data_IF_838709327474
#
_entry.id   IF_838709327474
#
_cell.length_a   1.000
_cell.length_b   1.000
_cell.length_c   1.000
_cell.angle_alpha   90.00
_cell.angle_beta   90.00
_cell.angle_gamma   90.00
#
_symmetry.space_group_name_H-M   'P 1'
#
loop_
_entity.id
_entity.type
_entity.pdbx_description
1 polymer ?
#
# COMPACT_ATOMS: atom_id res chain seq x y z
N UNK A 1 -21.11 -4.95 11.43
CA UNK A 1 -19.89 -4.53 11.80
C UNK A 1 -19.59 -3.49 12.50
N UNK A 2 -18.89 -3.18 13.79
CA UNK A 2 -18.76 -1.31 13.84
C UNK A 2 -17.71 -0.80 12.88
N UNK A 3 -18.64 0.42 12.89
CA UNK A 3 -17.80 1.83 11.63
C UNK A 3 -16.39 1.81 11.91
N UNK A 4 -15.02 2.10 10.98
CA UNK A 4 -14.00 2.12 11.41
C UNK A 4 -13.32 3.44 12.64
N UNK A 5 -12.66 3.29 13.49
CA UNK A 5 -12.89 4.13 14.72
C UNK A 5 -11.51 5.44 13.90
N UNK A 6 -10.85 4.80 12.54
CA UNK A 6 -10.35 6.23 12.35
C UNK A 6 -9.98 5.76 10.72
N UNK A 7 -9.94 6.80 9.92
CA UNK A 7 -9.93 6.94 8.35
C UNK A 7 -9.18 7.68 8.12
N UNK A 8 -7.94 7.64 7.12
CA UNK A 8 -7.14 8.14 6.37
C UNK A 8 -7.29 7.98 4.92
N UNK A 9 -7.30 9.20 4.22
CA UNK A 9 -7.35 9.47 2.60
C UNK A 9 -5.54 9.64 2.08
N UNK A 10 -5.20 8.59 1.18
CA UNK A 10 -3.91 8.51 0.21
C UNK A 10 -4.33 9.96 -1.21
N UNK A 11 -3.80 11.02 -0.93
CA UNK A 11 -3.73 11.85 -1.51
C UNK A 11 -3.06 12.13 -2.68
N UNK A 12 -2.65 12.01 -4.03
CA UNK A 12 -1.46 12.72 -4.94
C UNK A 12 -2.48 14.29 -5.29
N UNK A 13 -1.35 15.28 -5.32
CA UNK A 13 -1.66 16.66 -5.44
C UNK A 13 -1.47 16.67 -6.53
N UNK A 14 -0.20 16.07 -7.01
CA UNK A 14 0.00 16.69 -8.44
C UNK A 14 -0.99 15.39 -9.76
N UNK A 15 -0.88 16.28 -10.74
CA UNK A 15 -2.02 15.30 -12.04
C UNK A 15 -1.04 14.06 -13.02
N UNK A 16 0.65 14.70 -13.03
CA UNK A 16 1.22 13.91 -13.52
C UNK A 16 2.62 13.42 -12.94
N UNK A 17 2.58 13.00 -11.86
CA UNK A 17 3.50 12.45 -10.66
C UNK A 17 2.78 11.84 -9.63
N UNK A 18 3.30 11.24 -9.36
CA UNK A 18 3.24 10.18 -7.98
C UNK A 18 4.09 10.31 -7.06
N UNK A 19 5.30 11.17 -7.01
CA UNK A 19 6.11 11.10 -5.94
C UNK A 19 6.00 11.83 -4.94
N UNK A 20 5.11 12.70 -5.20
CA UNK A 20 4.70 13.48 -3.51
C UNK A 20 3.21 13.31 -3.39
N UNK A 21 3.01 12.01 -2.09
CA UNK A 21 1.18 11.93 -2.13
C UNK A 21 1.17 12.41 -0.08
N UNK A 22 0.18 12.39 0.30
CA UNK A 22 -0.42 13.11 1.69
C UNK A 22 -1.34 12.09 2.13
N UNK A 23 -0.88 11.25 3.13
CA UNK A 23 -1.83 10.88 3.98
C UNK A 23 -2.88 12.06 4.75
N UNK A 24 -3.73 12.10 4.73
CA UNK A 24 -5.01 13.13 5.06
C UNK A 24 -5.81 12.38 5.93
N UNK A 25 -6.42 13.00 7.19
CA UNK A 25 -7.50 12.87 8.00
C UNK A 25 -8.25 14.22 7.88
N UNK A 26 -9.95 14.45 8.00
CA UNK A 26 -10.20 15.22 7.38
C UNK A 26 -9.90 16.52 7.56
N UNK A 27 -9.64 15.92 6.25
CA UNK A 27 -8.70 16.88 4.85
C UNK A 27 -7.51 17.70 5.68
N UNK A 28 -6.65 17.36 6.63
CA UNK A 28 -5.71 17.94 7.13
C UNK A 28 -4.79 16.99 7.00
N UNK A 29 -3.12 16.69 6.23
CA UNK A 29 -2.58 16.07 6.15
C UNK A 29 -1.75 16.09 7.19
N UNK A 30 -1.20 14.67 7.47
CA UNK A 30 -0.75 14.05 8.91
C UNK A 30 0.40 13.68 8.79
N UNK A 31 0.78 13.26 7.38
CA UNK A 31 2.00 11.97 6.83
C UNK A 31 2.33 12.99 5.25
N UNK A 32 3.22 12.80 5.01
CA UNK A 32 4.00 13.45 3.77
C UNK A 32 4.46 11.81 3.10
N UNK A 33 4.52 11.62 1.67
CA UNK A 33 5.25 10.39 1.68
C UNK A 33 5.31 10.83 0.16
N UNK A 34 7.15 10.41 -0.01
CA UNK A 34 8.12 10.91 -0.96
C UNK A 34 8.17 9.44 -2.03
N UNK A 35 8.25 9.40 -2.86
CA UNK A 35 8.27 8.17 -3.48
C UNK A 35 9.75 8.76 -4.88
N UNK A 36 10.93 7.76 -3.97
CA UNK A 36 12.18 8.06 -4.75
C UNK A 36 12.34 6.64 -5.92
N UNK A 37 11.99 7.76 -7.26
CA UNK A 37 12.63 6.70 -8.14
C UNK A 37 13.55 7.37 -9.16
N UNK A 38 14.42 6.40 -9.17
CA UNK A 38 16.11 6.47 -10.01
C UNK A 38 15.79 5.78 -11.22
N UNK A 39 16.41 6.17 -12.64
CA UNK A 39 16.36 5.10 -13.82
C UNK A 39 17.41 3.89 -12.99
N UNK A 40 18.22 3.84 -11.98
CA UNK A 40 18.81 2.59 -12.00
C UNK A 40 18.90 1.99 -10.49
N UNK A 41 18.19 2.91 -9.62
CA UNK A 41 17.51 2.84 -8.06
C UNK A 41 16.51 1.79 -8.08
N UNK A 42 16.45 1.47 -7.01
CA UNK A 42 14.77 0.69 -6.36
C UNK A 42 14.13 1.89 -5.54
N UNK A 43 13.24 1.49 -6.64
CA UNK A 43 11.95 2.44 -6.17
C UNK A 43 11.76 1.89 -4.49
N UNK A 44 11.50 3.44 -3.58
CA UNK A 44 11.59 3.86 -2.59
C UNK A 44 10.39 4.82 -2.07
N UNK A 45 9.63 4.16 -1.24
CA UNK A 45 8.43 5.09 -0.84
C UNK A 45 9.40 5.37 0.88
N UNK A 46 9.43 6.82 1.12
CA UNK A 46 9.54 7.77 2.40
C UNK A 46 8.57 8.10 2.82
N UNK A 47 8.42 7.72 4.38
CA UNK A 47 7.33 8.61 5.07
C UNK A 47 7.41 9.23 6.22
N UNK A 48 7.41 10.69 5.60
CA UNK A 48 8.27 11.77 6.36
C UNK A 48 6.48 12.34 7.48
N UNK A 49 7.05 12.38 8.81
CA UNK A 49 6.03 14.01 9.93
C UNK A 49 6.45 14.97 9.56
N UNK A 50 5.37 15.80 9.93
CA UNK A 50 6.00 17.53 9.95
C UNK A 50 6.19 18.01 8.61
N UNK A 51 5.76 17.67 7.56
CA UNK A 51 6.51 18.20 5.87
C UNK A 51 7.11 17.21 5.26
N UNK A 52 6.83 17.77 3.98
CA UNK A 52 7.83 16.59 3.44
C UNK A 52 9.31 16.41 3.47
N UNK A 53 9.63 17.18 4.11
CA UNK A 53 11.07 16.94 4.38
C UNK A 53 11.52 17.27 5.49
N UNK A 54 10.43 16.57 6.62
CA UNK A 54 10.87 16.18 7.70
C UNK A 54 11.44 14.75 8.19
N UNK A 55 11.41 14.88 9.30
CA UNK A 55 11.99 13.14 9.66
C UNK A 55 11.30 11.76 9.11
N UNK A 56 11.96 11.14 8.52
CA UNK A 56 11.27 9.93 7.85
C UNK A 56 10.65 8.88 9.16
N UNK A 57 9.67 8.31 9.05
CA UNK A 57 9.28 7.59 10.40
C UNK A 57 8.68 6.21 10.20
N UNK A 58 8.96 5.79 8.67
CA UNK A 58 8.63 4.51 8.02
C UNK A 58 9.47 4.81 6.53
N UNK A 59 9.85 3.81 5.94
CA UNK A 59 10.46 3.63 4.52
C UNK A 59 10.25 2.21 3.99
N UNK A 60 9.64 1.85 2.86
CA UNK A 60 9.73 1.07 2.13
C UNK A 60 10.01 0.49 0.96
N UNK A 61 10.88 -0.34 0.45
CA UNK A 61 12.22 -0.61 -0.32
C UNK A 61 11.09 -1.42 -1.71
N UNK A 62 11.28 -1.45 -2.52
CA UNK A 62 10.52 -2.34 -3.66
C UNK A 62 11.71 -2.97 -4.27
N UNK A 63 11.27 -4.49 -4.05
CA UNK A 63 12.45 -5.85 -4.90
C UNK A 63 12.27 -5.90 -6.76
N UNK A 64 13.18 -5.71 -7.14
CA UNK A 64 13.22 -5.70 -9.22
C UNK A 64 12.28 -6.55 -9.35
N UNK A 65 12.73 -8.14 -9.16
CA UNK A 65 12.62 -9.63 -9.33
C UNK A 65 11.54 -10.61 -8.01
N UNK A 66 11.23 -9.70 -7.41
CA UNK A 66 10.16 -10.19 -6.44
C UNK A 66 9.38 -9.86 -6.36
N UNK A 67 7.90 -10.25 -5.88
CA UNK A 67 7.02 -9.84 -5.67
C UNK A 67 6.76 -9.02 -4.28
N UNK A 68 7.39 -9.37 -3.41
CA UNK A 68 7.73 -8.95 -2.07
C UNK A 68 8.62 -7.40 -1.88
N UNK A 69 8.32 -7.00 -0.84
CA UNK A 69 9.41 -5.61 -0.33
C UNK A 69 9.33 -5.41 1.01
N UNK A 70 10.57 -4.53 1.31
CA UNK A 70 11.10 -4.36 2.44
C UNK A 70 10.76 -3.30 3.10
N UNK A 71 10.95 -3.27 4.26
CA UNK A 71 10.35 -1.98 4.81
C UNK A 71 11.55 -1.74 6.30
N UNK A 72 11.28 -0.60 6.62
CA UNK A 72 12.13 -0.24 8.07
C UNK A 72 11.48 1.28 8.53
N UNK A 73 11.14 1.06 10.00
CA UNK A 73 10.94 1.68 10.90
C UNK A 73 12.06 3.07 11.68
N UNK A 74 11.46 4.08 10.87
CA UNK A 74 11.98 5.21 11.79
C UNK A 74 13.91 5.23 11.49
N UNK A 75 14.38 5.00 10.25
CA UNK A 75 15.61 4.58 10.34
C UNK A 75 16.02 2.87 10.55
N UNK A 76 15.79 2.06 11.03
CA UNK A 76 16.11 1.10 12.00
C UNK A 76 15.75 -0.19 10.83
N UNK A 77 16.29 -1.34 10.87
CA UNK A 77 16.59 -2.13 10.31
C UNK A 77 15.76 -2.92 9.59
N UNK A 78 16.25 -3.36 8.19
CA UNK A 78 15.06 -3.49 7.22
C UNK A 78 14.46 -4.85 7.50
N UNK A 79 12.97 -5.17 7.33
CA UNK A 79 12.04 -5.82 7.48
C UNK A 79 11.99 -6.42 6.04
N UNK A 80 11.76 -7.67 6.37
CA UNK A 80 11.29 -8.40 4.83
C UNK A 80 9.79 -8.84 4.53
N UNK A 81 9.23 -8.12 3.71
CA UNK A 81 7.92 -8.60 3.14
C UNK A 81 7.41 -9.65 2.33
N UNK A 82 7.72 -10.45 2.32
CA UNK A 82 7.02 -11.64 1.53
C UNK A 82 5.80 -11.18 0.53
N UNK A 83 5.84 -11.42 -0.43
CA UNK A 83 4.29 -12.01 -1.35
C UNK A 83 3.90 -13.36 -1.26
N UNK A 84 3.01 -13.32 -0.99
CA UNK A 84 2.88 -14.94 -0.66
C UNK A 84 1.34 -15.42 -1.15
N UNK A 85 1.13 -16.80 -1.66
CA UNK A 85 -0.04 -17.17 -2.05
C UNK A 85 -0.27 -17.06 -3.72
N UNK A 86 -1.02 -18.28 -4.72
CA UNK A 86 -1.25 -17.68 -5.82
C UNK A 86 -2.42 -17.74 -5.69
N UNK A 87 -3.51 -17.67 -5.28
CA UNK A 87 -4.94 -17.72 -5.22
C UNK A 87 -5.28 -16.94 -4.87
N UNK A 88 -4.99 -15.93 -3.34
CA UNK A 88 -4.80 -15.35 -2.57
C UNK A 88 -4.12 -14.61 -2.75
N UNK A 89 -3.88 -13.46 -2.91
CA UNK A 89 -2.51 -12.40 -2.84
C UNK A 89 -2.61 -12.52 -0.92
N UNK A 90 -1.20 -12.39 -0.69
CA UNK A 90 -0.84 -11.80 1.27
C UNK A 90 0.53 -11.48 1.29
N UNK A 91 0.56 -10.35 2.20
CA UNK A 91 1.78 -10.31 2.25
C UNK A 91 1.83 -10.29 4.16
N UNK A 92 2.53 -11.32 4.71
CA UNK A 92 2.65 -11.54 5.55
C UNK A 92 3.96 -10.42 6.29
N UNK A 93 4.07 -9.95 7.80
CA UNK A 93 5.33 -9.38 8.17
C UNK A 93 5.29 -9.31 9.92
N UNK A 94 6.28 -9.23 10.13
CA UNK A 94 6.43 -9.14 12.20
C UNK A 94 6.75 -7.74 12.47
N UNK A 95 5.94 -7.66 13.63
CA UNK A 95 6.34 -6.80 14.19
C UNK A 95 6.44 -7.23 15.31
N UNK A 96 7.55 -6.27 16.53
CA UNK A 96 8.40 -8.05 17.65
C UNK A 96 7.57 -9.41 17.54
N UNK A 97 7.28 -9.76 18.20
CA UNK A 97 6.91 -11.22 17.85
C UNK A 97 5.97 -11.88 17.35
N UNK A 98 4.87 -10.89 17.30
CA UNK A 98 3.36 -11.04 16.16
C UNK A 98 3.36 -10.81 14.90
N UNK A 99 2.84 -11.69 14.29
CA UNK A 99 2.62 -11.84 12.82
C UNK A 99 1.48 -11.52 12.41
N UNK A 100 1.82 -10.44 11.26
CA UNK A 100 0.10 -10.11 10.75
C UNK A 100 0.47 -9.95 9.14
N UNK A 101 -1.09 -10.10 8.60
CA UNK A 101 -0.83 -10.12 7.28
C UNK A 101 -2.14 -9.33 6.55
N UNK A 102 -1.46 -8.40 5.00
CA UNK A 102 -2.11 -7.39 4.43
C UNK A 102 -2.98 -8.98 3.76
N UNK A 103 -4.18 -9.20 3.73
CA UNK A 103 -4.75 -10.13 2.33
C UNK A 103 -5.61 -9.59 1.90
N UNK A 104 -5.55 -9.94 0.65
CA UNK A 104 -6.66 -9.59 -0.63
C UNK A 104 -7.61 -9.67 0.19
N UNK A 105 -8.37 -8.60 -0.04
CA UNK A 105 -10.03 -9.03 0.08
C UNK A 105 -11.09 -8.21 -1.50
N UNK A 106 -12.19 -8.96 -1.16
CA UNK A 106 -13.06 -7.99 -1.98
C UNK A 106 -14.73 -8.07 -1.42
N UNK A 107 -14.46 -8.43 -0.20
CA UNK A 107 -15.87 -8.40 1.15
C UNK A 107 -16.21 -6.66 0.97
N UNK A 108 -17.52 -6.91 0.30
CA UNK A 108 -18.54 -5.34 -0.10
C UNK A 108 -18.91 -5.16 0.87
N UNK A 109 -18.70 -5.66 2.36
CA UNK A 109 -18.66 -5.16 3.70
C UNK A 109 -17.96 -4.31 4.37
N UNK A 110 -17.08 -4.71 3.55
CA UNK A 110 -15.75 -3.62 4.25
C UNK A 110 -15.03 -2.41 3.34
N UNK A 111 -16.24 -2.40 2.26
CA UNK A 111 -15.73 -1.40 0.78
C UNK A 111 -14.92 -1.73 0.07
N UNK A 112 -14.96 -2.93 0.19
CA UNK A 112 -13.88 -3.41 -1.18
C UNK A 112 -14.55 -4.15 -2.61
N UNK A 113 -14.02 -3.35 -3.61
CA UNK A 113 -14.22 -3.99 -5.02
C UNK A 113 -14.38 -5.58 -5.38
N UNK A 114 -15.92 -5.94 -5.91
CA UNK A 114 -16.06 -7.26 -6.14
C UNK A 114 -14.87 -8.06 -7.07
N UNK A 115 -14.08 -7.12 -8.47
CA UNK A 115 -13.24 -7.40 -9.37
C UNK A 115 -12.11 -6.69 -8.93
N UNK A 116 -11.90 -5.55 -8.27
CA UNK A 116 -10.27 -5.27 -7.70
C UNK A 116 -9.49 -6.13 -7.51
N UNK A 117 -8.68 -5.76 -8.14
CA UNK A 117 -6.77 -6.24 -7.00
C UNK A 117 -6.23 -5.45 -6.14
N UNK A 118 -6.68 -4.78 -5.93
CA UNK A 118 -6.02 -3.27 -4.80
C UNK A 118 -6.11 -3.18 -3.47
N UNK A 119 -7.20 -3.76 -3.30
CA UNK A 119 -7.96 -3.72 -1.95
C UNK A 119 -7.75 -4.83 -0.84
N UNK A 120 -7.28 -4.73 0.16
CA UNK A 120 -6.46 -5.47 1.62
C UNK A 120 -7.26 -5.27 2.70
N UNK A 121 -7.18 -6.73 3.65
CA UNK A 121 -7.83 -6.12 4.81
C UNK A 121 -6.28 -7.07 5.66
N UNK A 122 -6.03 -6.68 6.71
CA UNK A 122 -4.90 -6.60 7.64
C UNK A 122 -5.48 -6.99 8.89
N UNK A 123 -4.56 -8.55 8.86
CA UNK A 123 -5.21 -9.58 10.14
C UNK A 123 -4.21 -9.72 11.42
N UNK A 124 -4.16 -10.30 12.08
CA UNK A 124 -3.63 -10.79 13.25
C UNK A 124 -3.48 -12.60 12.61
N UNK A 125 -2.62 -12.89 12.82
CA UNK A 125 -2.19 -14.31 12.10
C UNK A 125 -2.81 -15.41 13.07
N UNK A 126 -2.87 -14.74 14.21
CA UNK A 126 -2.72 -15.57 15.50
C UNK A 126 -4.87 -15.67 15.37
N UNK A 127 -5.05 -14.87 15.06
CA UNK A 127 -6.22 -14.61 14.97
C UNK A 127 -6.74 -13.52 13.93
N UNK A 128 -7.79 -14.65 12.88
CA UNK A 128 -7.82 -14.19 11.30
C UNK A 128 -8.90 -13.64 11.03
N UNK A 129 -10.30 -13.92 12.78
CA UNK A 129 -11.62 -13.58 12.57
C UNK A 129 -11.99 -12.22 12.85
N UNK A 130 -10.60 -11.42 13.35
CA UNK A 130 -10.43 -10.13 13.56
C UNK A 130 -10.11 -9.20 12.51
N UNK A 131 -10.90 -8.20 11.63
CA UNK A 131 -10.07 -7.65 10.87
C UNK A 131 -9.63 -6.21 11.53
N UNK A 132 -8.80 -5.80 11.61
CA UNK A 132 -7.79 -4.76 12.38
C UNK A 132 -7.49 -3.28 11.29
N UNK A 133 -7.63 -3.42 10.27
CA UNK A 133 -7.46 -2.18 9.16
C UNK A 133 -8.14 -2.39 7.85
N UNK A 134 -8.37 -2.02 7.21
CA UNK A 134 -8.55 -2.36 5.73
C UNK A 134 -8.30 -1.52 4.76
N UNK A 135 -7.32 -1.85 3.45
CA UNK A 135 -6.66 -0.89 2.67
C UNK A 135 -8.03 -0.94 1.31
N UNK A 136 -8.72 0.13 0.85
CA UNK A 136 -9.42 0.52 -0.31
C UNK A 136 -8.88 1.34 -1.33
N UNK A 137 -8.08 0.49 -2.37
CA UNK A 137 -7.88 1.33 -3.69
C UNK A 137 -8.79 1.93 -4.22
N UNK A 138 -8.17 3.48 -4.34
CA UNK A 138 -9.39 4.19 -5.60
C UNK A 138 -9.16 4.05 -7.02
N UNK A 139 -9.98 3.49 -7.54
CA UNK A 139 -9.63 3.43 -8.79
C UNK A 139 -10.81 4.41 -9.71
N UNK A 140 -11.79 5.27 -9.39
CA UNK A 140 -12.30 6.05 -9.88
C UNK A 140 -11.70 6.59 -11.34
N UNK A 141 -12.61 6.73 -12.67
CA UNK A 141 -12.22 7.05 -13.76
C UNK A 141 -11.66 8.80 -13.53
N UNK A 142 -13.18 9.37 -12.63
CA UNK A 142 -13.17 11.27 -12.32
C UNK A 142 -12.20 11.79 -10.82
N UNK A 143 -11.45 10.38 -10.03
CA UNK A 143 -11.03 11.23 -8.90
C UNK A 143 -9.41 11.17 -9.36
N UNK A 144 -8.69 12.06 -9.56
CA UNK A 144 -7.80 12.04 -10.47
C UNK A 144 -6.39 12.21 -8.90
N UNK A 145 -7.39 12.36 -8.06
CA UNK A 145 -6.35 12.89 -6.44
C UNK A 145 -6.56 12.61 -5.46
N UNK A 146 -7.18 11.13 -5.31
CA UNK A 146 -7.36 10.34 -4.65
C UNK A 146 -7.02 8.73 -4.84
N UNK A 147 -5.83 7.90 -4.42
CA UNK A 147 -5.49 6.57 -4.48
C UNK A 147 -6.12 5.82 -3.64
N UNK A 148 -6.99 5.87 -2.49
CA UNK A 148 -7.19 5.31 -1.89
C UNK A 148 -7.12 5.79 -0.25
N UNK A 149 -7.98 4.80 0.71
CA UNK A 149 -7.90 5.02 1.77
C UNK A 149 -7.68 3.87 2.74
N UNK A 150 -7.00 4.02 3.99
CA UNK A 150 -7.39 2.89 4.83
C UNK A 150 -7.84 3.50 6.11
N UNK A 151 -8.71 2.27 6.41
CA UNK A 151 -9.65 2.40 7.65
C UNK A 151 -9.73 1.79 8.72
N UNK A 152 -9.34 1.73 9.83
CA UNK A 152 -8.68 1.20 11.01
C UNK A 152 -9.85 1.15 11.69
N UNK A 153 -9.97 -0.09 12.15
CA UNK A 153 -11.47 -1.30 12.79
C UNK A 153 -10.20 -0.85 14.51
N UNK A 154 -9.39 -1.50 14.72
CA UNK A 154 -8.49 -1.09 15.82
C UNK A 154 -7.22 -0.76 16.33
N UNK A 155 -7.15 0.24 17.43
CA UNK A 155 -6.29 0.89 18.04
C UNK A 155 -4.77 0.27 17.98
N UNK A 156 -4.31 -0.45 17.48
CA UNK A 156 -2.68 -0.98 17.39
C UNK A 156 -1.85 -0.22 17.68
N UNK A 157 -1.77 1.17 18.32
CA UNK A 157 -0.57 1.56 18.28
C UNK A 157 0.14 2.24 17.83
N UNK A 158 0.98 3.70 17.70
CA UNK A 158 1.41 4.20 16.73
C UNK A 158 2.41 3.90 15.93
N UNK A 159 3.57 3.11 16.52
CA UNK A 159 4.33 2.40 15.38
C UNK A 159 4.10 0.82 14.34
N UNK A 160 3.30 0.40 15.22
CA UNK A 160 2.36 -0.72 14.34
C UNK A 160 1.57 0.06 12.65
N UNK A 161 1.25 0.59 13.28
CA UNK A 161 -0.12 1.21 12.64
C UNK A 161 0.60 1.76 11.85
N UNK A 162 2.00 2.80 11.83
CA UNK A 162 2.87 3.34 11.03
C UNK A 162 3.69 2.04 9.81
N UNK A 163 3.65 0.95 10.87
CA UNK A 163 4.44 -0.43 9.92
C UNK A 163 3.68 -0.88 9.11
N UNK A 164 2.73 -1.13 9.62
CA UNK A 164 1.51 -1.63 8.61
C UNK A 164 1.20 -0.90 7.45
N UNK A 165 1.03 0.48 7.37
CA UNK A 165 0.98 1.60 6.97
C UNK A 165 1.78 1.61 5.59
N UNK A 166 2.70 1.91 5.94
CA UNK A 166 4.47 1.84 5.01
C UNK A 166 4.36 0.12 4.26
N UNK A 167 3.86 -1.23 5.17
CA UNK A 167 3.79 -1.92 4.00
C UNK A 167 2.47 -1.96 3.17
N UNK A 168 1.40 -1.47 3.48
CA UNK A 168 0.03 -1.32 2.08
C UNK A 168 0.56 -0.38 1.38
N UNK A 169 1.51 0.63 1.45
CA UNK A 169 1.63 1.59 0.44
C UNK A 169 2.99 1.07 -0.27
N UNK A 170 3.39 0.09 0.31
CA UNK A 170 4.66 -0.41 -0.14
C UNK A 170 4.23 -1.59 -1.29
N UNK A 171 3.14 -2.24 -1.16
CA UNK A 171 1.98 -2.72 -1.81
C UNK A 171 1.28 -2.28 -2.83
N UNK A 172 0.83 -1.53 -2.44
CA UNK A 172 0.23 -0.44 -3.48
C UNK A 172 0.82 0.31 -4.66
N UNK A 173 2.10 0.60 -4.62
CA UNK A 173 3.14 1.03 -5.30
C UNK A 173 3.73 -0.10 -6.45
N UNK A 174 3.82 -1.49 -5.88
CA UNK A 174 4.26 -2.17 -6.42
C UNK A 174 3.33 -2.73 -7.40
N UNK A 175 2.20 -3.38 -7.22
CA UNK A 175 0.83 -3.26 -7.97
C UNK A 175 0.63 -2.49 -9.03
N UNK A 176 0.69 -0.93 -8.88
CA UNK A 176 0.58 0.30 -10.02
C UNK A 176 1.61 -0.53 -11.12
N UNK A 177 3.05 -0.21 -10.28
CA UNK A 177 4.32 -0.47 -11.11
C UNK A 177 4.20 -1.74 -12.11
N UNK A 178 3.63 -2.92 -11.30
CA UNK A 178 3.28 -4.25 -12.46
C UNK A 178 2.47 -3.71 -13.18
N UNK A 179 1.51 -3.68 -12.68
CA UNK A 179 0.20 -3.02 -14.08
C UNK A 179 1.18 -1.82 -14.96
N UNK A 180 1.70 -1.12 -14.80
CA UNK A 180 2.12 -0.12 -15.92
C UNK A 180 3.31 -0.88 -17.25
N UNK A 181 3.97 -1.86 -16.58
CA UNK A 181 4.82 -2.58 -17.06
C UNK A 181 4.32 -3.32 -18.17
N UNK A 182 3.08 -4.38 -17.68
CA UNK A 182 2.20 -5.16 -18.51
C UNK A 182 1.63 -3.89 -19.78
N UNK A 183 0.89 -3.11 -19.51
CA UNK A 183 0.47 -2.14 -20.30
C UNK A 183 1.41 -2.18 -22.02
N UNK A 184 2.44 -1.51 -21.61
CA UNK A 184 3.68 -1.66 -22.57
C UNK A 184 4.08 -3.39 -23.50
N UNK A 185 3.39 -4.24 -23.11
CA UNK A 185 3.92 -5.53 -23.74
C UNK A 185 3.15 -6.01 -24.16
N UNK A 186 2.00 -5.28 -24.61
CA UNK A 186 0.40 -5.44 -25.61
C UNK A 186 0.27 -5.36 -26.90
N UNK A 187 1.38 -4.72 -28.07
CA UNK A 187 1.59 -4.21 -29.41
C UNK A 187 2.63 -5.68 -29.74
N UNK A 188 2.36 -6.82 -29.80
CA UNK A 188 3.09 -7.66 -30.82
C UNK A 188 2.45 -8.93 -31.00
N UNK A 189 1.18 -8.27 -31.86
CA UNK A 189 0.32 -9.91 -32.30
C UNK A 189 -0.36 -9.68 -33.39
N UNK A 190 0.68 -9.42 -34.37
CA UNK A 190 0.16 -9.22 -36.06
C UNK A 190 0.88 -10.57 -37.07
N UNK A 191 -0.25 -11.22 -37.01
CA UNK A 191 0.29 -12.45 -37.61
C UNK A 191 -1.57 -12.51 -38.48
N UNK A 192 -1.94 -12.49 -39.48
CA UNK A 192 -1.47 -13.14 -40.94
C UNK A 192 -2.30 -13.84 -41.19
N UNK A 193 -2.76 -13.94 -42.88
CA UNK A 193 -3.58 -14.77 -43.54
C UNK A 193 -4.36 -14.16 -44.72
N UNK A 194 -3.33 -14.48 -45.48
CA UNK A 194 -4.00 -14.25 -47.03
C UNK A 194 -4.82 -15.36 -47.39
#
# INVERSE_FOLDING_TARGET
MNGPIRSFNLINRHTFSTKDLELQQNQRTILWIHVNTGFLSKPQLNLHQNGPSGPIVASAKLRNFSSGIQVSLGGGPWADVPAEGFITKQYPFYFGDRKFVWRRTRDGALGASTFGAGDFKLLDASNEGVVLAVWISDNKWFNMHEIGRVDWFVDLGRDLEVFALIVILGIGEKLRRDSSGAAGGASGGGGGGG
#
